data_IF_425566737817
#
_entry.id   IF_425566737817
#
_cell.length_a   1.000
_cell.length_b   1.000
_cell.length_c   1.000
_cell.angle_alpha   90.00
_cell.angle_beta   90.00
_cell.angle_gamma   90.00
#
_symmetry.space_group_name_H-M   'P 1'
#
loop_
_entity.id
_entity.type
_entity.pdbx_description
1 polymer ?
#
# COMPACT_ATOMS: atom_id res chain seq x y z
N UNK A 1 16.94 9.67 -7.98
CA UNK A 1 16.79 9.68 -6.96
C UNK A 1 16.76 8.18 -6.27
N UNK A 2 17.14 7.49 -5.86
CA UNK A 2 16.93 5.59 -5.81
C UNK A 2 16.27 5.85 -4.22
N UNK A 3 15.05 4.92 -4.51
CA UNK A 3 14.18 4.34 -3.33
C UNK A 3 15.07 2.66 -3.07
N UNK A 4 14.90 2.70 -1.70
CA UNK A 4 16.14 1.99 -1.39
C UNK A 4 14.48 0.81 -0.19
N UNK A 5 14.64 -0.63 -1.06
CA UNK A 5 13.45 -1.29 -0.27
C UNK A 5 13.86 -1.83 1.28
N UNK A 6 12.92 -1.35 2.07
CA UNK A 6 13.56 -1.59 3.46
C UNK A 6 12.75 -2.53 4.59
N UNK A 7 11.53 -3.07 3.80
CA UNK A 7 10.30 -3.68 4.39
C UNK A 7 9.81 -4.15 3.47
N UNK A 8 9.30 -5.21 3.33
CA UNK A 8 8.28 -6.30 2.58
C UNK A 8 7.17 -6.57 3.61
N UNK A 9 6.45 -6.38 3.43
CA UNK A 9 5.21 -7.43 4.03
C UNK A 9 3.31 -7.85 3.48
N UNK A 10 2.50 -8.89 3.92
CA UNK A 10 1.58 -9.02 3.20
C UNK A 10 0.29 -9.37 4.17
N UNK A 11 -0.69 -8.26 3.74
CA UNK A 11 -1.86 -8.16 4.85
C UNK A 11 -2.80 -8.76 3.95
N UNK A 12 -3.10 -10.25 4.89
CA UNK A 12 -4.29 -11.15 4.99
C UNK A 12 -5.75 -10.36 4.95
N UNK A 13 -6.90 -10.49 3.91
CA UNK A 13 -8.12 -10.36 4.47
C UNK A 13 -8.83 -11.66 3.41
N UNK A 14 -9.60 -11.94 4.72
CA UNK A 14 -10.47 -13.24 4.24
C UNK A 14 -9.50 -14.08 3.13
N UNK A 15 -9.96 -14.41 2.11
CA UNK A 15 -8.98 -15.59 0.98
C UNK A 15 -8.35 -14.56 0.04
N UNK A 16 -7.81 -13.30 0.49
CA UNK A 16 -6.92 -12.46 -0.12
C UNK A 16 -5.75 -11.86 0.18
N UNK A 17 -4.10 -12.64 -0.42
CA UNK A 17 -3.13 -11.72 0.35
C UNK A 17 -2.54 -10.70 -0.02
N UNK A 18 -2.49 -9.47 0.14
CA UNK A 18 -2.00 -8.08 -0.38
C UNK A 18 -0.82 -7.83 -0.01
N UNK A 19 0.22 -8.07 -0.91
CA UNK A 19 1.95 -8.20 -0.40
C UNK A 19 1.80 -6.43 -0.48
N UNK A 20 3.04 -5.55 0.06
CA UNK A 20 2.83 -4.10 0.86
C UNK A 20 4.52 -3.98 0.55
N UNK A 21 5.48 -3.26 -0.06
CA UNK A 21 6.70 -3.16 0.25
C UNK A 21 6.73 -1.28 0.72
N UNK A 22 7.43 -1.54 1.39
CA UNK A 22 8.23 -0.10 2.27
C UNK A 22 9.26 -0.05 1.64
N UNK A 23 9.58 1.53 1.27
CA UNK A 23 10.90 2.20 0.62
C UNK A 23 10.55 3.47 1.20
N UNK A 24 12.60 3.71 1.82
CA UNK A 24 13.17 4.82 2.12
C UNK A 24 13.86 5.54 0.86
N UNK A 25 13.84 7.30 1.06
CA UNK A 25 13.81 8.04 -0.06
C UNK A 25 14.63 9.11 1.23
N UNK A 26 16.52 9.47 0.79
CA UNK A 26 16.64 10.30 1.32
C UNK A 26 16.46 11.29 0.42
N UNK A 27 15.48 12.77 0.61
CA UNK A 27 15.95 13.59 0.15
C UNK A 27 17.02 14.49 -0.03
N UNK A 28 17.63 15.78 -0.70
CA UNK A 28 18.71 16.29 -0.94
C UNK A 28 19.19 17.10 -0.25
N UNK A 29 18.40 17.40 0.78
CA UNK A 29 18.64 18.04 2.04
C UNK A 29 18.80 17.33 3.27
N UNK A 30 18.92 15.79 2.88
CA UNK A 30 19.40 14.81 4.29
C UNK A 30 18.23 14.20 4.67
N UNK A 31 16.83 14.58 4.45
CA UNK A 31 15.58 14.52 5.46
C UNK A 31 15.46 12.84 4.64
N UNK A 32 14.76 12.19 5.30
CA UNK A 32 13.92 10.87 5.37
C UNK A 32 12.63 10.82 5.00
N UNK A 33 12.34 10.45 3.40
CA UNK A 33 10.99 10.10 3.19
C UNK A 33 10.27 8.74 3.14
N UNK A 34 9.32 8.22 3.54
CA UNK A 34 8.68 6.77 3.47
C UNK A 34 7.72 6.65 2.50
N UNK A 35 7.84 5.36 2.01
CA UNK A 35 6.50 5.22 1.06
C UNK A 35 6.14 4.08 1.20
N UNK A 36 4.79 3.13 0.67
CA UNK A 36 4.29 1.78 0.84
C UNK A 36 4.13 1.60 -0.87
N UNK A 37 4.38 0.76 -1.11
CA UNK A 37 3.29 0.30 -2.42
C UNK A 37 3.03 -0.93 -2.21
N UNK A 38 1.07 -0.71 -2.18
CA UNK A 38 0.34 -2.02 -2.14
C UNK A 38 0.06 -2.71 -3.62
N UNK A 39 0.46 -3.54 -3.25
CA UNK A 39 0.30 -4.55 -4.76
C UNK A 39 -0.97 -4.91 -4.84
N UNK A 40 -2.13 -4.70 -5.60
CA UNK A 40 -3.18 -4.94 -5.80
C UNK A 40 -3.46 -6.19 -7.07
N UNK A 41 -2.95 -6.00 -7.91
CA UNK A 41 -2.62 -7.05 -9.17
C UNK A 41 -1.58 -6.63 -10.16
N UNK A 42 -1.29 -7.21 -11.02
CA UNK A 42 -0.32 -6.59 -12.14
C UNK A 42 -0.56 -5.59 -12.39
N UNK A 43 0.65 -4.69 -12.13
CA UNK A 43 0.22 -3.26 -13.18
C UNK A 43 -0.73 -2.34 -11.87
N UNK A 44 -1.75 -3.41 -10.93
CA UNK A 44 -2.37 -2.04 -10.42
C UNK A 44 -1.75 -2.27 -8.49
N UNK A 45 -1.19 -0.43 -8.91
CA UNK A 45 -0.75 -0.63 -7.03
C UNK A 45 -1.39 0.74 -6.43
N UNK A 46 -1.18 0.78 -5.16
CA UNK A 46 -1.21 2.16 -4.18
C UNK A 46 0.18 2.35 -3.80
N UNK A 47 0.32 3.79 -4.02
CA UNK A 47 1.53 4.36 -3.49
C UNK A 47 1.16 5.78 -2.37
N UNK A 48 1.80 5.17 -1.28
CA UNK A 48 1.32 5.87 0.00
C UNK A 48 2.55 6.47 0.18
N UNK A 49 2.94 7.66 0.59
CA UNK A 49 3.80 8.63 1.08
C UNK A 49 3.48 8.74 3.02
N UNK A 50 4.79 8.90 3.43
CA UNK A 50 4.46 9.32 4.73
C UNK A 50 6.09 9.51 5.26
N UNK A 51 6.36 10.01 6.71
CA UNK A 51 7.10 10.09 7.20
C UNK A 51 7.87 9.53 8.11
N UNK A 52 7.11 8.19 8.32
CA UNK A 52 7.67 7.02 9.22
C UNK A 52 7.18 5.86 8.32
N UNK A 53 7.96 4.75 8.55
CA UNK A 53 7.49 3.59 8.37
C UNK A 53 6.16 2.66 9.22
N UNK A 54 6.29 3.06 10.31
CA UNK A 54 4.91 2.91 10.96
C UNK A 54 3.48 3.22 10.95
N UNK A 55 3.51 4.75 10.92
CA UNK A 55 2.68 5.14 10.18
C UNK A 55 2.18 4.59 8.30
N UNK A 56 2.66 4.24 7.80
CA UNK A 56 2.70 3.82 6.66
C UNK A 56 1.99 2.30 6.47
N UNK A 57 2.29 1.52 7.57
CA UNK A 57 1.83 0.30 7.80
C UNK A 57 0.16 0.21 8.68
N UNK A 58 -0.08 0.90 9.81
CA UNK A 58 -1.13 1.66 10.13
C UNK A 58 -1.86 1.79 8.90
N UNK A 59 -1.67 2.58 7.82
CA UNK A 59 -2.48 3.01 7.15
C UNK A 59 -2.57 1.94 6.22
N UNK A 60 -1.69 1.03 6.05
CA UNK A 60 -1.85 0.29 5.06
C UNK A 60 -2.66 -0.81 5.29
N UNK A 61 -2.95 -1.16 6.88
CA UNK A 61 -3.85 -2.44 7.13
C UNK A 61 -5.17 -1.57 6.99
N UNK A 62 -5.41 -0.12 7.09
CA UNK A 62 -6.15 -0.05 6.89
C UNK A 62 -6.72 0.15 5.95
N UNK A 63 -6.12 0.65 4.67
CA UNK A 63 -6.35 0.90 3.41
C UNK A 63 -6.72 -0.80 2.78
N UNK A 64 -5.82 -1.57 2.70
CA UNK A 64 -6.25 -2.93 1.67
C UNK A 64 -7.27 -3.21 1.96
N UNK A 65 -8.02 -3.72 3.19
CA UNK A 65 -9.30 -4.48 3.54
C UNK A 65 -10.43 -3.36 2.84
N UNK A 66 -10.64 -2.01 3.25
CA UNK A 66 -11.28 -0.74 2.89
C UNK A 66 -11.26 -1.16 1.12
N UNK A 67 -10.01 -0.67 0.50
CA UNK A 67 -9.79 -1.15 -1.00
C UNK A 67 -10.84 -2.14 -1.78
N UNK A 68 -10.86 -3.38 -1.13
CA UNK A 68 -10.89 -4.81 -1.64
C UNK A 68 -12.37 -4.77 -1.43
N UNK A 69 -12.72 -4.54 -0.51
CA UNK A 69 -14.13 -4.67 -0.71
C UNK A 69 -14.94 -3.49 -1.32
N UNK A 70 -14.46 -2.22 -1.46
CA UNK A 70 -14.77 -1.22 -2.57
C UNK A 70 -14.75 -1.71 -3.58
N UNK A 71 -13.86 -2.21 -4.24
CA UNK A 71 -13.91 -3.14 -5.23
C UNK A 71 -14.96 -4.22 -5.70
N UNK A 72 -14.90 -5.44 -4.70
CA UNK A 72 -16.16 -6.31 -4.62
C UNK A 72 -17.52 -5.62 -5.07
N UNK A 73 -17.86 -3.98 -3.72
CA UNK A 73 -19.33 -3.79 -4.02
C UNK A 73 -19.48 -3.24 -5.83
N UNK A 74 -17.92 -2.83 -6.20
CA UNK A 74 -17.81 -1.90 -7.41
C UNK A 74 -18.13 -2.88 -8.76
N UNK A 75 -17.41 -4.20 -8.55
CA UNK A 75 -17.93 -5.29 -9.48
C UNK A 75 -19.23 -6.18 -9.29
N UNK A 76 -20.09 -5.81 -8.47
CA UNK A 76 -21.30 -6.83 -8.54
C UNK A 76 -22.11 -5.50 -9.29
N UNK A 77 -23.10 -5.97 -10.54
CA UNK A 77 -24.06 -5.47 -11.55
C UNK A 77 -24.64 -4.41 -10.35
N UNK A 78 -24.88 -3.22 -10.65
CA UNK A 78 -26.23 -2.50 -10.70
C UNK A 78 -27.26 -2.87 -10.88
N UNK A 79 -27.99 -3.33 -10.32
CA UNK A 79 -29.93 -3.54 -10.92
C UNK A 79 -30.35 -2.29 -11.21
N UNK A 80 -30.25 -2.27 -12.53
CA UNK A 80 -30.50 -1.05 -13.41
C UNK A 80 -32.08 -1.19 -13.46
#
# INVERSE_FOLDING_TARGET
MFRTLVKTDAIAVDDHTVAVRYFELRTLRGGRRYSAEILLGPGDRIILDDDSVTNLEARAEMLVPATLYSRVLAARPTAA
#
